data_IF_158398017101
#
_entry.id   IF_158398017101
#
_cell.length_a   1.000
_cell.length_b   1.000
_cell.length_c   1.000
_cell.angle_alpha   90.00
_cell.angle_beta   90.00
_cell.angle_gamma   90.00
#
_symmetry.space_group_name_H-M   'P 1'
#
loop_
_entity.id
_entity.type
_entity.pdbx_description
1 polymer ?
#
# COMPACT_ATOMS: atom_id res chain seq x y z
N UNK A 1 2.15 0.35 20.73
CA UNK A 1 3.08 0.86 19.78
C UNK A 1 3.09 1.91 19.86
N UNK A 2 3.73 3.11 19.37
CA UNK A 2 3.46 4.56 19.46
C UNK A 2 3.07 4.20 17.39
N UNK A 3 2.23 5.79 17.85
CA UNK A 3 1.30 6.23 16.48
C UNK A 3 2.25 6.17 15.27
N UNK A 4 3.61 6.01 15.17
CA UNK A 4 4.13 6.24 13.86
C UNK A 4 4.44 4.33 13.41
N UNK A 5 4.42 3.72 14.37
CA UNK A 5 4.60 2.02 14.45
C UNK A 5 3.18 1.56 13.88
N UNK A 6 2.46 2.21 14.28
CA UNK A 6 1.25 1.62 13.61
C UNK A 6 0.36 1.98 12.66
N UNK A 7 1.12 3.71 12.23
CA UNK A 7 1.01 3.61 10.67
C UNK A 7 1.41 3.19 9.54
N UNK A 8 3.35 2.82 10.03
CA UNK A 8 4.12 2.23 9.51
C UNK A 8 3.47 0.78 8.97
N UNK A 9 2.69 0.13 9.80
CA UNK A 9 2.29 -1.38 9.75
C UNK A 9 0.93 -1.29 9.29
N UNK A 10 0.38 0.04 8.87
CA UNK A 10 -0.84 0.15 8.12
C UNK A 10 -1.98 -0.08 9.02
N UNK A 11 -1.66 -0.39 10.54
CA UNK A 11 -2.72 -0.51 11.27
C UNK A 11 -3.86 0.74 11.91
N UNK A 12 -3.60 2.29 11.31
CA UNK A 12 -3.86 3.32 10.95
C UNK A 12 -3.68 3.90 9.67
N UNK A 13 -4.83 4.61 9.07
CA UNK A 13 -4.38 5.28 7.58
C UNK A 13 -3.76 6.56 8.53
N UNK A 14 -3.66 7.67 7.12
CA UNK A 14 -3.83 8.75 7.69
C UNK A 14 -4.28 10.29 7.98
N UNK A 15 -5.72 9.42 8.00
CA UNK A 15 -6.51 10.46 8.94
C UNK A 15 -6.38 10.19 10.17
N UNK A 16 -6.48 8.44 10.73
CA UNK A 16 -6.55 7.98 12.10
C UNK A 16 -5.15 8.38 12.66
N UNK A 17 -4.09 8.42 12.33
CA UNK A 17 -2.30 8.68 13.03
C UNK A 17 -2.56 10.04 12.99
N UNK A 18 -2.93 11.08 11.53
CA UNK A 18 -3.06 12.58 12.00
C UNK A 18 -4.31 12.93 13.26
N UNK A 19 -5.33 12.61 13.21
CA UNK A 19 -6.09 12.61 14.80
C UNK A 19 -5.85 12.05 15.94
N UNK A 20 -4.77 11.34 15.92
CA UNK A 20 -4.10 10.61 17.60
C UNK A 20 -3.25 11.30 17.66
N UNK A 21 -1.94 12.03 16.64
CA UNK A 21 -1.35 13.12 16.78
C UNK A 21 -1.95 14.43 17.39
N UNK A 22 -3.50 14.95 16.75
CA UNK A 22 -3.67 15.95 17.08
C UNK A 22 -4.14 15.95 18.94
N UNK A 23 -4.57 15.02 19.08
CA UNK A 23 -4.67 14.36 20.55
C UNK A 23 -4.08 14.61 21.74
N UNK A 24 -2.68 14.54 20.90
CA UNK A 24 -1.61 14.81 21.54
C UNK A 24 -0.76 16.65 21.85
N UNK A 25 -2.07 17.36 21.00
CA UNK A 25 -1.82 18.82 20.92
C UNK A 25 -0.35 18.87 20.09
N UNK A 26 -0.26 18.29 18.89
CA UNK A 26 0.71 18.52 18.09
C UNK A 26 0.20 19.71 17.10
N UNK A 27 1.25 20.61 17.13
CA UNK A 27 0.38 20.96 15.95
C UNK A 27 -0.05 20.96 14.44
N UNK A 28 -0.75 21.62 13.75
CA UNK A 28 -0.77 20.59 12.38
C UNK A 28 0.11 20.47 11.45
N UNK A 29 0.84 21.93 11.08
CA UNK A 29 1.95 21.91 10.38
C UNK A 29 2.99 21.17 10.96
N UNK A 30 3.09 20.46 12.33
CA UNK A 30 4.04 19.73 12.40
C UNK A 30 3.74 17.85 12.39
N UNK A 31 2.50 17.93 12.29
CA UNK A 31 1.84 16.33 11.75
C UNK A 31 1.88 16.25 10.40
N UNK A 32 1.58 17.30 9.43
CA UNK A 32 1.74 17.20 8.08
C UNK A 32 3.26 16.77 8.00
N UNK A 33 4.43 17.52 8.45
CA UNK A 33 5.79 16.90 8.12
C UNK A 33 5.88 15.79 8.73
N UNK A 34 5.56 14.90 10.12
CA UNK A 34 5.42 13.91 10.32
C UNK A 34 4.67 13.35 9.49
N UNK A 35 3.88 12.96 9.17
CA UNK A 35 2.87 12.15 7.73
C UNK A 35 3.54 12.01 6.69
N UNK A 36 4.74 13.27 6.06
CA UNK A 36 5.08 12.80 4.77
C UNK A 36 5.94 12.37 5.15
N UNK A 37 6.84 12.00 6.12
CA UNK A 37 8.03 11.35 6.28
C UNK A 37 7.84 9.86 6.82
N UNK A 38 7.30 9.80 7.52
CA UNK A 38 6.71 8.59 7.82
C UNK A 38 5.77 7.52 6.75
N UNK A 39 5.64 8.91 5.76
CA UNK A 39 4.83 7.73 4.26
C UNK A 39 5.84 7.60 3.35
N UNK A 40 7.14 8.08 3.53
CA UNK A 40 8.91 7.56 2.87
C UNK A 40 9.41 6.74 3.68
N UNK A 41 9.19 6.65 5.40
CA UNK A 41 9.66 5.18 5.78
C UNK A 41 8.94 4.09 5.45
N UNK A 42 7.73 4.57 6.07
CA UNK A 42 6.84 3.12 5.59
C UNK A 42 7.15 2.86 3.57
N UNK A 43 7.28 3.55 2.73
CA UNK A 43 7.74 2.95 1.30
C UNK A 43 9.17 2.42 1.35
N UNK A 44 10.43 2.89 2.28
CA UNK A 44 11.28 2.16 2.34
C UNK A 44 11.64 0.86 3.42
N UNK A 45 10.53 0.67 4.20
CA UNK A 45 10.29 -0.83 4.85
C UNK A 45 9.86 -1.66 3.90
N UNK A 46 9.03 -1.43 2.83
CA UNK A 46 8.44 -2.19 1.39
C UNK A 46 9.13 -3.60 1.02
N UNK A 47 9.31 -4.38 2.11
CA UNK A 47 10.13 -5.41 0.87
C UNK A 47 9.26 -6.81 0.04
N UNK A 48 8.82 -6.17 -1.00
CA UNK A 48 8.23 -6.75 -2.19
C UNK A 48 8.90 -7.73 -3.07
N UNK A 49 9.04 -8.67 -2.83
CA UNK A 49 9.41 -9.89 -3.54
C UNK A 49 10.10 -9.53 -4.89
N UNK A 50 8.37 -8.64 -5.49
CA UNK A 50 8.50 -8.25 -6.67
C UNK A 50 8.33 -7.22 -7.33
N UNK A 51 8.81 -6.74 -8.15
CA UNK A 51 8.35 -5.38 -8.89
C UNK A 51 6.73 -5.58 -9.38
N UNK A 52 5.99 -4.36 -9.95
CA UNK A 52 4.55 -4.68 -10.17
C UNK A 52 4.23 -4.83 -11.67
N UNK A 53 5.77 -5.26 -12.08
CA UNK A 53 5.91 -5.75 -13.18
C UNK A 53 5.64 -7.39 -13.37
N UNK A 54 6.68 -7.90 -12.59
CA UNK A 54 6.98 -9.37 -12.65
C UNK A 54 5.56 -10.14 -11.76
N UNK A 55 4.74 -9.13 -10.68
CA UNK A 55 4.08 -9.50 -9.96
C UNK A 55 2.38 -10.36 -11.00
N UNK A 56 2.18 -8.91 -11.59
CA UNK A 56 1.47 -8.87 -12.60
C UNK A 56 1.70 -9.62 -13.81
N UNK A 57 2.70 -10.25 -14.25
CA UNK A 57 2.93 -10.90 -15.26
C UNK A 57 2.80 -12.70 -14.73
N UNK A 58 3.73 -12.55 -13.48
CA UNK A 58 3.23 -14.23 -12.78
C UNK A 58 1.43 -13.89 -12.50
N UNK A 59 0.95 -13.00 -12.04
CA UNK A 59 -0.59 -13.25 -11.99
C UNK A 59 -0.90 -13.82 -13.35
N UNK A 60 -0.95 -12.93 -14.17
CA UNK A 60 -1.77 -13.29 -15.73
C UNK A 60 -0.94 -14.53 -16.19
N UNK A 61 -0.01 -15.49 -16.09
CA UNK A 61 0.63 -16.60 -16.67
C UNK A 61 0.15 -17.47 -15.18
N UNK A 62 -0.92 -17.66 -14.28
CA UNK A 62 -1.15 -18.51 -13.22
C UNK A 62 0.03 -18.67 -12.37
N UNK A 63 1.29 -18.38 -12.26
CA UNK A 63 2.08 -19.05 -12.34
C UNK A 63 1.68 -18.35 -10.13
N UNK A 64 1.09 -17.10 -9.58
CA UNK A 64 0.84 -17.05 -8.23
C UNK A 64 -0.90 -16.71 -8.28
N UNK A 65 -0.97 -16.79 -6.70
CA UNK A 65 -2.89 -16.62 -6.68
C UNK A 65 -2.98 -15.17 -6.54
N UNK A 66 -4.22 -14.92 -6.93
CA UNK A 66 -4.51 -13.36 -6.83
C UNK A 66 -4.42 -12.22 -5.38
N UNK A 67 -4.37 -13.54 -4.21
CA UNK A 67 -4.22 -13.11 -2.80
C UNK A 67 -2.88 -12.61 -2.93
N UNK A 68 -2.22 -13.50 -3.52
CA UNK A 68 -0.64 -13.39 -3.46
C UNK A 68 -0.31 -12.35 -4.44
N UNK A 69 -0.79 -11.98 -5.49
CA UNK A 69 -0.31 -10.91 -6.04
C UNK A 69 -1.12 -9.61 -5.17
N UNK A 70 -2.42 -9.13 -4.69
CA UNK A 70 -2.99 -8.73 -3.59
C UNK A 70 -1.95 -8.27 -2.57
N UNK A 71 -0.85 -9.44 -2.06
CA UNK A 71 0.08 -8.94 -1.06
C UNK A 71 1.52 -8.63 -1.46
N UNK A 72 1.97 -8.52 -2.85
CA UNK A 72 3.25 -8.32 -3.35
C UNK A 72 2.46 -7.06 -3.53
N UNK A 73 1.35 -6.30 -4.45
CA UNK A 73 1.05 -5.08 -4.69
C UNK A 73 1.09 -4.00 -3.39
N UNK A 74 0.32 -4.67 -2.48
CA UNK A 74 0.37 -3.99 -0.91
C UNK A 74 1.50 -3.94 -0.65
N UNK A 75 2.54 -4.63 -0.52
CA UNK A 75 4.09 -4.40 -0.52
C UNK A 75 4.73 -3.57 -1.28
N UNK A 76 4.40 -3.37 -2.71
CA UNK A 76 4.81 -2.24 -3.43
C UNK A 76 4.35 -0.94 -3.59
N UNK A 77 3.68 -0.59 -2.59
CA UNK A 77 3.00 0.41 -1.86
C UNK A 77 1.36 0.84 -2.20
N UNK A 78 0.80 -0.12 -3.11
CA UNK A 78 -0.51 0.32 -3.29
C UNK A 78 -1.75 0.11 -2.63
N UNK A 79 -2.70 1.19 -3.01
CA UNK A 79 -3.73 0.96 -2.43
C UNK A 79 -4.58 0.33 -2.86
N UNK A 80 -5.69 -0.57 -1.82
CA UNK A 80 -6.93 -1.45 -2.31
C UNK A 80 -7.41 -1.52 -3.58
N UNK A 81 -7.52 -0.27 -3.77
CA UNK A 81 -8.58 0.35 -4.88
C UNK A 81 -8.27 -0.01 -6.08
N UNK A 82 -6.56 0.59 -5.77
CA UNK A 82 -5.42 0.33 -7.23
C UNK A 82 -5.07 -1.07 -7.42
N UNK A 83 -4.92 -1.64 -6.43
CA UNK A 83 -4.80 -3.38 -6.58
C UNK A 83 -5.46 -4.13 -7.26
N UNK A 84 -6.75 -3.69 -6.53
CA UNK A 84 -8.52 -4.16 -7.36
C UNK A 84 -8.15 -3.95 -9.08
N UNK A 85 -8.02 -3.09 -9.44
CA UNK A 85 -7.87 -2.13 -10.79
C UNK A 85 -6.63 -3.30 -11.42
N UNK A 86 -5.72 -3.26 -10.98
CA UNK A 86 -4.53 -3.84 -11.41
C UNK A 86 -4.54 -5.70 -12.02
N UNK A 87 -5.19 -6.30 -10.61
CA UNK A 87 -5.55 -7.49 -10.78
C UNK A 87 -6.73 -7.53 -12.04
N UNK A 88 -7.59 -6.58 -12.11
CA UNK A 88 -8.66 -7.25 -13.29
C UNK A 88 -8.12 -6.89 -13.97
N UNK A 89 -7.27 -5.29 -14.92
CA UNK A 89 -6.53 -5.08 -16.09
C UNK A 89 -6.17 -6.57 -16.15
N UNK A 90 -4.96 -7.77 -15.23
CA UNK A 90 -4.12 -8.15 -15.60
C UNK A 90 -5.06 -9.85 -15.98
N UNK A 91 -6.35 -10.09 -15.62
CA UNK A 91 -6.76 -11.25 -15.65
C UNK A 91 -7.84 -10.91 -17.10
N UNK A 92 -8.16 -9.53 -18.01
CA UNK A 92 -9.45 -9.08 -18.86
C UNK A 92 -8.49 -9.73 -19.74
N UNK A 93 -9.67 -10.78 -20.26
CA UNK A 93 -9.41 -11.18 -22.14
C UNK A 93 -10.21 -10.30 -23.11
N UNK A 94 -9.97 -9.96 -24.27
CA UNK A 94 -10.39 -9.14 -25.18
C UNK A 94 -11.66 -10.12 -25.63
N UNK A 95 -13.14 -9.67 -26.08
CA UNK A 95 -13.75 -11.03 -26.42
C UNK A 95 -13.83 -11.28 -27.63
N UNK A 96 -14.00 -12.63 -27.95
CA UNK A 96 -13.81 -12.73 -29.30
C UNK A 96 -14.45 -12.03 -31.03
N UNK A 97 -13.89 -11.79 -31.46
CA UNK A 97 -14.49 -10.74 -33.19
C UNK A 97 -15.73 -12.08 -33.44
#
# INVERSE_FOLDING_TARGET
AGIRNLYKKRVYDENQASDKLARLNLPADQITVLMQQWHYEKIEELDATWTTAQTLKFLKRKLITPDRARQELNLNGYTDERINILIRDSQWTPPKK
#
